data_IF_903903706554
#
_entry.id   IF_903903706554
#
_cell.length_a   1.000
_cell.length_b   1.000
_cell.length_c   1.000
_cell.angle_alpha   90.00
_cell.angle_beta   90.00
_cell.angle_gamma   90.00
#
_symmetry.space_group_name_H-M   'P 1'
#
loop_
_entity.id
_entity.type
_entity.pdbx_description
1 polymer ?
#
# COMPACT_ATOMS: atom_id res chain seq x y z
N UNK A 1 -10.78 -89.66 15.24
CA UNK A 1 -11.53 -88.56 14.99
C UNK A 1 -10.27 -87.52 14.68
N UNK A 2 -10.53 -86.96 13.47
CA UNK A 2 -8.96 -86.20 12.71
C UNK A 2 -9.32 -84.67 13.38
N UNK A 3 -8.66 -84.13 14.02
CA UNK A 3 -8.59 -82.49 14.31
C UNK A 3 -7.57 -81.98 13.36
N UNK A 4 -8.43 -80.40 12.71
CA UNK A 4 -7.02 -79.83 11.08
C UNK A 4 -7.36 -78.74 12.21
N UNK A 5 -5.59 -78.48 12.11
CA UNK A 5 -5.33 -77.31 12.86
C UNK A 5 -5.35 -76.54 11.62
N UNK A 6 -6.53 -75.39 12.38
CA UNK A 6 -6.34 -73.81 11.56
C UNK A 6 -5.46 -73.16 11.51
N UNK A 7 -4.10 -72.50 10.97
CA UNK A 7 -3.41 -71.76 10.97
C UNK A 7 -3.59 -70.10 10.08
N UNK A 8 -3.96 -69.47 11.06
CA UNK A 8 -4.62 -68.23 10.82
C UNK A 8 -3.60 -67.06 10.44
N UNK A 9 -3.29 -66.87 8.97
CA UNK A 9 -2.38 -66.08 8.71
C UNK A 9 -3.10 -64.53 8.65
N UNK A 10 -2.47 -63.61 9.69
CA UNK A 10 -2.59 -62.42 10.14
C UNK A 10 -1.99 -61.27 8.94
N UNK A 11 -2.63 -60.90 7.86
CA UNK A 11 -2.19 -59.94 6.93
C UNK A 11 -1.63 -58.98 7.84
N UNK A 12 -0.85 -58.14 8.18
CA UNK A 12 -0.83 -56.79 8.57
C UNK A 12 -1.01 -55.85 7.54
N UNK A 13 -2.26 -55.05 6.92
CA UNK A 13 -2.51 -54.19 6.06
C UNK A 13 -2.04 -53.22 6.27
N UNK A 14 -0.58 -52.24 5.95
CA UNK A 14 -0.08 -51.27 5.76
C UNK A 14 -0.88 -50.15 5.72
N UNK A 15 -1.20 -49.61 6.10
CA UNK A 15 -2.15 -48.41 6.17
C UNK A 15 -1.36 -47.28 5.21
N UNK A 16 -1.37 -46.77 3.95
CA UNK A 16 -0.38 -45.73 4.33
C UNK A 16 -0.75 -44.10 4.79
N UNK A 17 0.15 -44.04 5.38
CA UNK A 17 0.18 -42.51 6.20
C UNK A 17 0.07 -41.62 4.81
N UNK A 18 -1.03 -40.80 5.07
CA UNK A 18 -1.29 -39.96 4.45
C UNK A 18 -0.50 -38.77 4.87
N UNK A 19 0.29 -38.19 4.01
CA UNK A 19 1.29 -37.22 4.40
C UNK A 19 0.79 -35.75 4.60
N UNK A 20 0.61 -35.17 5.82
CA UNK A 20 0.00 -34.04 5.89
C UNK A 20 0.58 -33.11 5.16
N UNK A 21 0.44 -32.43 3.89
CA UNK A 21 0.69 -31.42 3.52
C UNK A 21 0.97 -30.11 4.36
N UNK A 22 1.41 -29.72 4.99
CA UNK A 22 1.72 -28.56 6.23
C UNK A 22 0.65 -27.67 5.24
N UNK A 23 0.06 -26.27 6.38
CA UNK A 23 -0.76 -25.69 5.66
C UNK A 23 -0.29 -24.70 4.40
N UNK A 24 -0.42 -24.44 3.60
CA UNK A 24 0.28 -23.95 2.61
C UNK A 24 0.49 -22.27 3.16
N UNK A 25 1.66 -21.96 2.44
CA UNK A 25 2.62 -21.21 2.24
C UNK A 25 1.55 -19.71 2.67
N UNK A 26 1.40 -18.68 3.53
CA UNK A 26 0.39 -17.62 4.18
C UNK A 26 1.27 -16.90 4.14
N UNK A 27 1.10 -15.26 3.64
CA UNK A 27 1.15 -13.81 4.43
C UNK A 27 0.18 -13.09 5.30
N UNK A 28 0.72 -12.28 5.98
CA UNK A 28 0.10 -11.29 6.67
C UNK A 28 0.42 -10.01 5.97
N UNK A 29 -0.42 -8.94 6.33
CA UNK A 29 -0.36 -7.89 6.21
C UNK A 29 1.20 -7.38 6.81
N UNK A 30 2.05 -6.61 5.79
CA UNK A 30 3.45 -6.50 6.57
C UNK A 30 3.89 -4.91 6.93
N UNK A 31 2.50 -4.19 7.25
CA UNK A 31 2.28 -2.70 7.54
C UNK A 31 1.47 -2.72 8.94
N UNK A 32 1.39 -1.84 9.90
CA UNK A 32 0.58 -1.73 11.05
C UNK A 32 0.26 -0.41 10.58
N UNK A 33 -0.86 -0.53 9.53
CA UNK A 33 -1.57 0.50 9.22
C UNK A 33 -2.98 0.18 8.68
N UNK A 34 -4.22 0.96 8.72
CA UNK A 34 -5.23 0.52 7.61
C UNK A 34 -5.48 0.94 6.39
N UNK A 35 -5.31 0.07 5.25
CA UNK A 35 -5.46 0.17 4.33
C UNK A 35 -6.62 0.95 3.81
N UNK A 36 -6.57 1.89 3.08
CA UNK A 36 -7.70 2.80 2.60
C UNK A 36 -8.00 3.57 3.67
N UNK A 37 -7.45 3.47 4.44
CA UNK A 37 -7.53 4.94 5.27
C UNK A 37 -6.44 5.58 5.92
N UNK A 38 -5.50 5.25 6.44
CA UNK A 38 -4.09 5.12 6.84
C UNK A 38 -3.07 5.23 5.91
N UNK A 39 -3.14 4.03 5.26
CA UNK A 39 -1.88 3.90 4.14
C UNK A 39 -2.61 3.03 2.72
N UNK A 40 -2.22 2.68 1.82
CA UNK A 40 -2.50 2.85 0.74
C UNK A 40 -1.73 1.57 0.51
N UNK A 41 -2.29 0.45 -0.79
CA UNK A 41 -1.21 -0.06 -1.87
C UNK A 41 -1.31 0.92 -2.75
N UNK A 42 0.20 1.33 -3.11
CA UNK A 42 0.30 2.25 -4.71
C UNK A 42 0.52 1.24 -5.93
N UNK A 43 1.96 0.09 -5.37
CA UNK A 43 2.23 -0.25 -5.97
C UNK A 43 2.18 -2.20 -6.43
N UNK A 44 1.51 -2.66 -7.46
CA UNK A 44 1.49 -4.20 -7.51
C UNK A 44 2.60 -4.85 -8.42
N UNK A 45 3.19 -5.85 -7.89
CA UNK A 45 4.19 -6.74 -8.98
C UNK A 45 3.48 -6.60 -10.64
N UNK A 46 4.67 -6.31 -11.18
CA UNK A 46 4.77 -6.33 -12.75
C UNK A 46 4.29 -7.95 -13.07
N UNK A 47 3.47 -7.90 -14.01
CA UNK A 47 3.41 -9.50 -14.70
C UNK A 47 3.48 -8.89 -16.55
N UNK A 48 3.73 -8.65 -16.85
CA UNK A 48 4.30 -8.03 -18.60
C UNK A 48 5.66 -8.27 -18.41
N UNK A 49 5.92 -8.99 -19.84
CA UNK A 49 7.02 -9.32 -19.77
C UNK A 49 8.06 -8.74 -21.46
N UNK A 50 6.80 -7.57 -21.36
CA UNK A 50 7.14 -6.63 -22.80
C UNK A 50 7.14 -5.08 -22.49
N UNK A 51 7.60 -4.34 -23.63
CA UNK A 51 7.32 -3.06 -22.86
C UNK A 51 6.28 -2.73 -22.95
N UNK A 52 6.01 -2.57 -21.44
CA UNK A 52 4.91 -1.81 -20.70
C UNK A 52 4.64 -2.20 -19.33
N UNK A 53 3.55 -1.93 -18.76
CA UNK A 53 3.41 -2.94 -17.34
C UNK A 53 2.24 -3.26 -16.87
N UNK A 54 1.50 -4.02 -16.49
CA UNK A 54 -0.06 -4.39 -15.67
C UNK A 54 0.41 -5.27 -14.89
N UNK A 55 -0.58 -5.19 -13.64
CA UNK A 55 -0.49 -5.67 -11.87
C UNK A 55 -1.36 -7.11 -12.64
N UNK A 56 -1.31 -7.51 -11.32
CA UNK A 56 -2.31 -8.62 -11.40
C UNK A 56 -4.07 -8.99 -11.62
N UNK A 57 -4.25 -7.83 -11.90
CA UNK A 57 -5.68 -7.40 -12.00
C UNK A 57 -5.58 -6.96 -13.57
N UNK A 58 -4.19 -7.00 -14.58
CA UNK A 58 -4.20 -6.49 -15.85
C UNK A 58 -4.29 -4.85 -15.99
N UNK A 59 -3.99 -4.26 -14.57
CA UNK A 59 -4.60 -2.43 -14.29
C UNK A 59 -3.36 -1.97 -14.34
N UNK A 60 -3.57 -0.55 -13.90
CA UNK A 60 -1.77 0.47 -14.17
C UNK A 60 -1.34 0.69 -12.91
N UNK A 61 -1.73 0.08 -11.82
CA UNK A 61 -1.21 -0.02 -10.49
C UNK A 61 0.28 -0.59 -10.53
N UNK A 62 1.19 -0.43 -11.59
CA UNK A 62 2.61 -1.01 -12.06
C UNK A 62 2.97 0.35 -12.29
N UNK A 63 4.47 -0.28 -12.34
CA UNK A 63 5.66 -0.07 -13.71
C UNK A 63 6.37 -0.95 -13.91
N UNK A 64 7.43 -0.80 -15.18
CA UNK A 64 7.54 -1.73 -16.02
C UNK A 64 9.33 -2.51 -14.94
N UNK A 65 9.04 -3.22 -14.87
CA UNK A 65 10.09 -4.25 -13.88
C UNK A 65 9.94 -4.27 -12.44
N UNK A 66 8.47 -3.81 -11.75
CA UNK A 66 8.38 -3.57 -10.63
C UNK A 66 8.37 -4.74 -10.25
N UNK A 67 9.31 -5.27 -9.43
CA UNK A 67 8.89 -6.93 -8.24
C UNK A 67 8.32 -7.28 -7.53
N UNK A 68 7.47 -6.52 -6.69
CA UNK A 68 7.08 -6.28 -5.42
C UNK A 68 5.77 -5.30 -5.26
N UNK A 69 5.66 -5.13 -4.04
CA UNK A 69 4.38 -4.13 -3.51
C UNK A 69 4.65 -3.55 -2.81
N UNK A 70 4.18 -2.39 -3.32
CA UNK A 70 4.27 -1.14 -2.03
C UNK A 70 3.78 0.10 -1.12
N UNK A 71 3.44 -0.54 0.36
CA UNK A 71 2.70 0.12 0.62
C UNK A 71 2.77 1.70 0.87
N UNK A 72 2.44 2.08 0.80
CA UNK A 72 2.44 3.34 1.03
C UNK A 72 1.54 4.45 2.08
N UNK A 73 2.33 4.91 3.34
CA UNK A 73 1.81 6.22 4.07
C UNK A 73 1.58 7.60 3.51
N UNK A 74 0.92 8.05 3.89
CA UNK A 74 0.58 9.46 3.30
C UNK A 74 1.48 9.96 3.27
N UNK A 75 2.13 10.74 3.92
CA UNK A 75 2.65 11.83 3.88
C UNK A 75 4.02 11.57 4.61
N UNK A 76 5.26 12.74 5.16
CA UNK A 76 6.20 12.97 5.88
C UNK A 76 6.05 13.00 7.32
N UNK A 77 4.94 13.28 8.15
CA UNK A 77 4.40 13.10 9.26
C UNK A 77 4.11 11.76 9.83
N UNK A 78 3.03 11.34 8.94
CA UNK A 78 2.79 9.91 9.35
C UNK A 78 4.53 8.99 9.55
N UNK A 79 5.07 9.25 8.14
CA UNK A 79 6.91 8.73 8.35
C UNK A 79 7.27 9.01 10.01
N UNK A 80 7.52 10.41 9.97
CA UNK A 80 7.79 10.58 11.57
C UNK A 80 7.36 10.04 12.88
N UNK A 81 6.09 10.08 12.99
CA UNK A 81 4.87 9.24 13.98
C UNK A 81 5.58 8.12 13.95
N UNK A 82 6.09 7.19 12.94
CA UNK A 82 6.37 5.64 13.27
C UNK A 82 5.09 4.73 12.64
N UNK A 83 5.37 4.47 11.56
CA UNK A 83 4.37 3.13 11.07
C UNK A 83 5.10 1.75 11.00
N UNK A 84 4.96 0.77 11.54
CA UNK A 84 5.59 -0.14 11.73
C UNK A 84 5.68 -1.56 10.50
N UNK A 85 6.44 -2.04 9.72
CA UNK A 85 6.90 -2.77 9.18
C UNK A 85 6.69 -4.03 9.92
N UNK A 86 6.04 -5.30 9.33
CA UNK A 86 5.82 -6.48 10.02
C UNK A 86 5.99 -7.57 9.53
N UNK A 87 6.45 -8.40 9.78
CA UNK A 87 6.91 -9.81 8.94
C UNK A 87 5.85 -10.44 8.57
N UNK A 88 5.76 -10.41 7.18
CA UNK A 88 4.38 -11.55 7.00
C UNK A 88 4.37 -12.29 6.87
N UNK A 89 5.49 -13.50 7.44
CA UNK A 89 5.15 -14.57 7.84
C UNK A 89 6.63 -15.13 8.58
N UNK A 90 6.36 -16.25 9.10
CA UNK A 90 7.22 -16.77 10.76
C UNK A 90 8.23 -17.24 9.45
N UNK A 91 9.19 -17.27 10.13
CA UNK A 91 10.53 -17.75 9.42
C UNK A 91 12.20 -17.26 10.53
N UNK A 92 13.63 -17.15 9.45
CA UNK A 92 14.73 -16.63 10.02
C UNK A 92 15.00 -15.49 9.26
N UNK A 93 15.64 -14.50 9.97
CA UNK A 93 16.00 -13.15 9.38
C UNK A 93 17.56 -13.83 8.78
N UNK A 94 17.75 -13.72 7.34
CA UNK A 94 18.73 -14.31 6.50
C UNK A 94 19.40 -12.90 7.05
N UNK A 95 19.29 -11.81 6.41
CA UNK A 95 19.99 -10.68 6.02
C UNK A 95 19.57 -9.30 6.43
N UNK A 96 20.09 -8.49 6.98
CA UNK A 96 19.49 -7.23 6.77
C UNK A 96 20.66 -5.92 6.82
N UNK A 97 19.66 -5.20 6.64
CA UNK A 97 20.73 -3.61 6.18
C UNK A 97 20.21 -2.29 7.21
N UNK A 98 21.62 -1.70 7.43
CA UNK A 98 20.74 -0.80 8.47
C UNK A 98 21.81 0.80 8.52
N UNK A 99 21.17 1.85 8.90
CA UNK A 99 22.42 3.30 8.45
C UNK A 99 21.87 4.02 7.33
N UNK A 100 20.95 3.16 6.60
CA UNK A 100 21.08 3.86 5.42
C UNK A 100 20.19 5.58 5.42
N UNK A 101 20.54 6.69 5.06
CA UNK A 101 20.00 7.74 5.54
C UNK A 101 18.14 8.40 4.44
N UNK A 102 17.11 8.18 5.29
CA UNK A 102 15.87 8.59 4.53
C UNK A 102 15.88 9.89 3.78
N UNK A 103 15.80 10.04 2.72
CA UNK A 103 15.82 11.62 1.97
C UNK A 103 14.47 11.80 0.99
N UNK A 104 14.22 12.42 0.59
CA UNK A 104 13.51 13.24 -0.13
C UNK A 104 14.25 13.19 -1.76
N UNK A 105 13.56 12.27 -3.01
CA UNK A 105 14.21 12.18 -4.12
C UNK A 105 13.39 13.11 -4.91
N UNK A 106 14.34 14.29 -4.22
CA UNK A 106 14.09 15.61 -5.61
C UNK A 106 15.32 15.61 -6.55
N UNK A 107 15.25 14.96 -7.07
CA UNK A 107 16.38 14.57 -8.30
C UNK A 107 17.83 14.16 -7.36
N UNK A 108 17.33 13.62 -7.42
CA UNK A 108 18.88 12.95 -6.79
C UNK A 108 20.06 11.90 -7.47
N UNK A 109 20.76 11.70 -7.38
CA UNK A 109 21.64 11.06 -8.19
C UNK A 109 21.89 9.64 -8.45
N UNK A 110 21.36 9.05 -9.07
CA UNK A 110 20.97 7.32 -8.57
C UNK A 110 22.05 6.93 -8.59
N UNK A 111 23.48 7.42 -9.19
CA UNK A 111 24.80 7.20 -8.88
C UNK A 111 25.22 6.52 -7.47
N UNK A 112 24.21 7.56 -6.61
CA UNK A 112 24.79 7.10 -5.22
C UNK A 112 23.36 6.40 -4.37
N UNK A 113 22.69 6.00 -5.10
CA UNK A 113 21.97 4.59 -4.84
C UNK A 113 22.40 3.20 -5.31
N UNK A 114 23.13 3.29 -6.50
CA UNK A 114 23.82 1.97 -6.70
C UNK A 114 24.66 0.73 -5.83
N UNK A 115 23.94 -0.16 -5.58
CA UNK A 115 23.95 -0.81 -4.75
C UNK A 115 23.77 -1.14 -3.43
N UNK A 116 22.84 -0.08 -2.94
CA UNK A 116 21.67 0.23 -2.15
C UNK A 116 20.20 0.06 -2.42
N UNK A 117 19.82 -0.02 -3.11
CA UNK A 117 18.39 0.17 -4.00
C UNK A 117 17.56 -0.04 -2.67
N UNK A 118 17.55 -1.45 -2.33
CA UNK A 118 16.39 -1.31 -1.37
C UNK A 118 16.78 -1.01 0.08
N UNK A 119 17.28 0.18 -0.07
CA UNK A 119 17.89 0.99 1.30
C UNK A 119 18.04 0.47 2.65
N UNK A 120 17.63 0.42 3.86
CA UNK A 120 17.65 -0.22 4.84
C UNK A 120 16.48 -1.37 4.75
N UNK A 121 15.87 -3.12 5.30
CA UNK A 121 15.59 -3.71 5.14
C UNK A 121 15.98 -4.77 5.77
N UNK A 122 15.08 -6.04 5.83
CA UNK A 122 15.08 -6.69 6.00
C UNK A 122 14.58 -8.36 5.43
N UNK A 123 15.33 -9.57 5.14
CA UNK A 123 15.29 -10.29 4.50
C UNK A 123 15.09 -12.00 5.31
N UNK A 124 13.71 -12.38 5.30
CA UNK A 124 13.45 -13.55 6.12
C UNK A 124 13.37 -14.78 4.97
N UNK A 125 13.79 -15.62 5.59
CA UNK A 125 13.77 -16.97 4.68
C UNK A 125 12.59 -18.11 5.88
N UNK A 126 11.71 -18.25 4.87
CA UNK A 126 10.52 -19.68 4.77
C UNK A 126 10.77 -20.73 4.98
N UNK A 127 9.83 -21.49 5.16
CA UNK A 127 9.95 -23.00 5.28
C UNK A 127 9.21 -23.09 3.80
N UNK A 128 9.84 -24.34 2.77
CA UNK A 128 9.51 -24.54 1.42
C UNK A 128 10.55 -23.26 0.57
N UNK A 129 11.30 -23.22 0.88
CA UNK A 129 12.26 -22.23 0.05
C UNK A 129 11.56 -20.48 -0.47
N UNK A 130 10.34 -20.39 0.57
CA UNK A 130 9.77 -18.95 0.26
C UNK A 130 10.51 -17.92 1.00
N UNK A 131 10.95 -17.10 0.60
CA UNK A 131 11.56 -15.75 0.84
C UNK A 131 10.85 -14.30 1.17
N UNK A 132 10.71 -13.77 2.02
CA UNK A 132 10.24 -12.30 1.91
C UNK A 132 11.28 -11.38 2.21
N UNK A 133 11.45 -9.77 1.67
CA UNK A 133 12.14 -9.14 1.62
C UNK A 133 11.47 -7.64 1.42
N UNK A 134 11.83 -6.85 2.82
CA UNK A 134 11.52 -5.47 3.32
C UNK A 134 12.23 -4.46 3.10
N UNK A 135 11.68 -3.69 2.04
CA UNK A 135 12.61 -2.27 1.75
C UNK A 135 12.23 -0.91 2.00
N UNK A 136 13.20 -0.02 1.88
CA UNK A 136 13.11 1.38 2.49
C UNK A 136 12.68 1.51 3.87
N UNK A 137 13.14 0.86 4.73
CA UNK A 137 12.62 0.87 5.84
C UNK A 137 13.40 2.36 6.14
N UNK A 138 12.84 2.62 7.72
CA UNK A 138 13.61 4.23 8.45
C UNK A 138 15.48 3.49 9.22
N UNK A 139 16.21 4.62 8.66
CA UNK A 139 17.53 4.75 9.33
C UNK A 139 17.47 4.52 10.32
N UNK A 140 17.89 3.24 10.86
CA UNK A 140 18.50 2.98 12.55
C UNK A 140 17.49 2.51 13.24
N UNK A 141 16.14 2.27 12.02
CA UNK A 141 14.79 1.52 12.44
C UNK A 141 14.30 -0.38 12.75
N UNK A 142 15.81 -0.36 12.27
CA UNK A 142 15.58 -2.36 12.08
C UNK A 142 15.88 -2.73 13.82
N UNK A 143 14.96 -3.68 13.82
CA UNK A 143 14.91 -4.20 15.18
C UNK A 143 15.52 -5.76 15.61
N UNK A 144 15.35 -6.22 14.27
CA UNK A 144 16.20 -7.82 13.95
C UNK A 144 17.93 -7.67 13.56
N UNK A 145 18.16 -8.87 13.67
CA UNK A 145 19.43 -9.27 13.53
C UNK A 145 19.50 -10.77 12.37
N UNK A 146 20.38 -10.48 11.52
CA UNK A 146 20.48 -12.27 10.98
C UNK A 146 20.93 -13.28 11.92
N UNK A 147 19.76 -14.75 11.81
CA UNK A 147 19.80 -15.37 12.20
C UNK A 147 18.75 -15.51 13.67
N UNK A 148 18.14 -14.25 13.60
CA UNK A 148 17.12 -14.29 14.86
C UNK A 148 15.25 -15.11 14.22
N UNK A 149 14.73 -15.91 14.55
CA UNK A 149 13.73 -16.58 14.50
C UNK A 149 12.55 -15.46 15.00
N UNK A 150 11.63 -15.37 14.05
CA UNK A 150 10.28 -13.95 13.62
C UNK A 150 9.30 -14.93 13.29
N UNK A 151 8.13 -14.39 14.10
CA UNK A 151 6.72 -14.64 13.84
C UNK A 151 6.23 -13.62 13.03
N UNK A 152 5.34 -14.90 12.29
CA UNK A 152 4.33 -13.79 11.34
C UNK A 152 4.10 -12.50 12.24
N UNK A 153 3.83 -10.92 11.89
CA UNK A 153 3.24 -10.31 12.44
C UNK A 153 4.36 -9.53 13.69
N UNK A 154 5.60 -10.14 13.70
CA UNK A 154 6.88 -9.32 14.93
C UNK A 154 6.72 -8.11 14.12
N UNK A 155 7.10 -7.45 14.66
CA UNK A 155 7.86 -5.81 14.80
C UNK A 155 9.06 -5.98 13.80
N UNK A 156 9.55 -5.75 12.21
CA UNK A 156 10.20 -5.31 12.25
C UNK A 156 11.19 -4.42 12.00
N UNK A 157 10.41 -2.99 12.21
CA UNK A 157 11.19 -2.01 12.03
C UNK A 157 10.19 -0.77 11.56
N UNK A 158 10.34 0.32 11.27
CA UNK A 158 9.67 1.51 10.94
C UNK A 158 9.70 1.74 9.25
N UNK A 159 8.54 2.28 8.59
CA UNK A 159 8.54 2.55 7.31
C UNK A 159 9.33 3.91 6.67
N UNK A 160 9.80 3.98 5.71
CA UNK A 160 11.04 4.71 5.40
C UNK A 160 11.11 5.33 4.35
N UNK A 161 11.74 6.26 3.81
CA UNK A 161 12.10 6.13 2.21
C UNK A 161 13.71 6.47 1.87
N UNK A 162 14.27 4.55 2.49
CA UNK A 162 15.64 5.17 2.27
C UNK A 162 15.92 3.87 0.89
N UNK A 163 17.04 4.47 0.53
CA UNK A 163 17.72 3.86 -1.19
C UNK A 163 16.53 4.30 -2.15
N UNK A 164 15.81 3.55 -3.21
CA UNK A 164 15.39 3.85 -4.48
C UNK A 164 13.69 4.29 -4.30
N UNK A 165 13.82 4.98 -3.69
CA UNK A 165 11.96 5.09 -2.84
C UNK A 165 11.82 7.02 -3.13
N UNK A 166 11.13 7.59 -3.87
CA UNK A 166 10.26 8.52 -4.16
C UNK A 166 9.16 8.93 -3.62
N UNK A 167 8.99 8.08 -2.54
CA UNK A 167 7.53 8.72 -0.88
C UNK A 167 8.01 7.45 0.25
N UNK A 168 7.38 7.65 1.58
CA UNK A 168 7.72 6.91 2.33
C UNK A 168 6.83 5.76 1.83
N UNK A 169 7.06 4.42 2.36
CA UNK A 169 6.74 3.07 1.86
C UNK A 169 7.30 1.70 2.65
N UNK A 170 6.85 0.84 2.55
CA UNK A 170 7.80 -0.63 2.82
C UNK A 170 7.53 -1.41 1.15
N UNK A 171 9.09 -1.54 0.88
CA UNK A 171 8.55 -2.48 -0.54
C UNK A 171 8.61 -3.72 -0.03
N UNK A 172 7.63 -4.40 -0.29
CA UNK A 172 7.82 -6.33 -0.28
C UNK A 172 7.79 -7.28 -1.38
N UNK A 173 8.99 -7.83 -1.46
CA UNK A 173 9.26 -8.48 -2.87
C UNK A 173 9.10 -9.99 -1.71
N UNK A 174 8.02 -10.96 -2.78
CA UNK A 174 8.23 -12.76 -2.59
C UNK A 174 8.87 -13.06 -3.40
N UNK A 175 9.74 -14.52 -2.84
CA UNK A 175 10.09 -15.00 -3.65
C UNK A 175 10.20 -16.47 -3.30
N UNK A 176 9.83 -17.87 -4.15
CA UNK A 176 9.64 -18.93 -4.22
C UNK A 176 10.79 -19.77 -4.94
N UNK A 177 12.28 -20.04 -4.45
CA UNK A 177 12.74 -20.60 -5.43
C UNK A 177 13.82 -19.73 -5.80
N UNK A 178 13.73 -18.51 -5.30
CA UNK A 178 14.98 -17.92 -6.06
C UNK A 178 14.29 -16.64 -6.71
N UNK A 179 12.98 -17.08 -7.30
CA UNK A 179 12.20 -16.44 -8.41
C UNK A 179 10.99 -15.08 -7.73
N UNK A 180 10.75 -14.16 -8.17
CA UNK A 180 9.83 -13.23 -7.56
C UNK A 180 8.67 -13.96 -8.16
N UNK A 181 7.15 -13.61 -7.05
CA UNK A 181 5.93 -14.14 -7.08
C UNK A 181 5.24 -13.19 -6.55
N UNK A 182 4.45 -12.66 -7.35
CA UNK A 182 3.23 -11.99 -6.99
C UNK A 182 2.09 -12.97 -5.95
N UNK A 183 2.14 -11.99 -4.60
CA UNK A 183 1.57 -11.83 -3.54
C UNK A 183 0.02 -12.22 -3.94
N UNK A 184 -0.73 -11.62 -4.73
CA UNK A 184 -1.91 -11.40 -5.22
C UNK A 184 -2.60 -12.43 -5.96
N UNK A 185 -1.57 -12.83 -6.84
CA UNK A 185 -1.78 -13.68 -7.89
C UNK A 185 -0.33 -14.90 -7.90
N UNK A 186 -0.45 -15.94 -7.51
CA UNK A 186 0.71 -16.73 -7.79
C UNK A 186 0.30 -17.86 -8.44
N UNK A 187 0.90 -17.97 -9.47
CA UNK A 187 0.90 -19.25 -10.94
C UNK A 187 0.42 -18.77 -11.91
N UNK A 188 -0.86 -17.47 -11.64
CA UNK A 188 -0.90 -16.59 -12.92
C UNK A 188 -1.46 -15.40 -13.12
N UNK A 189 -1.72 -14.79 -14.12
CA UNK A 189 -1.86 -13.07 -13.83
C UNK A 189 -3.20 -12.57 -14.11
N UNK A 190 -4.23 -11.43 -14.15
CA UNK A 190 -5.10 -10.62 -14.39
C UNK A 190 -6.71 -11.39 -14.02
N UNK A 191 -6.45 -11.83 -12.63
CA UNK A 191 -7.56 -12.12 -11.91
C UNK A 191 -7.06 -13.73 -11.89
N UNK A 192 -6.51 -14.40 -12.55
CA UNK A 192 -6.55 -16.20 -12.18
C UNK A 192 -5.49 -16.62 -11.25
N UNK A 193 -4.77 -15.91 -10.41
CA UNK A 193 -3.41 -16.65 -9.96
C UNK A 193 -4.15 -16.83 -8.40
N UNK A 194 -3.40 -17.28 -7.54
CA UNK A 194 -4.16 -17.71 -5.87
C UNK A 194 -3.20 -16.77 -5.64
N UNK A 195 -4.37 -15.86 -4.18
CA UNK A 195 -3.50 -15.12 -3.16
C UNK A 195 -2.91 -16.00 -2.03
N UNK A 196 -1.65 -15.53 -2.09
CA UNK A 196 -0.95 -15.77 -1.17
C UNK A 196 -1.39 -14.79 0.58
N UNK A 197 -2.18 -14.07 0.42
CA UNK A 197 -2.39 -13.08 1.70
C UNK A 197 -3.55 -14.18 2.44
N UNK A 198 -3.48 -14.71 3.69
CA UNK A 198 -4.37 -15.11 4.84
C UNK A 198 -5.77 -14.16 4.30
N UNK A 199 -6.76 -15.25 5.03
CA UNK A 199 -8.54 -15.08 4.57
C UNK A 199 -8.55 -13.58 5.66
N UNK A 200 -8.08 -13.50 6.59
CA UNK A 200 -8.71 -12.39 7.28
C UNK A 200 -7.70 -10.56 6.77
N UNK A 201 -6.32 -10.78 5.99
CA UNK A 201 -6.42 -9.71 5.35
C UNK A 201 -7.15 -9.14 3.78
N UNK A 202 -7.48 -10.17 3.18
CA UNK A 202 -7.84 -10.39 1.80
C UNK A 202 -8.58 -9.07 1.76
N UNK A 203 -9.66 -8.59 2.80
CA UNK A 203 -10.77 -7.58 2.38
C UNK A 203 -10.43 -6.19 2.48
N UNK A 204 -9.38 -6.53 3.24
CA UNK A 204 -8.60 -5.03 3.74
C UNK A 204 -7.60 -4.88 2.24
N UNK A 205 -6.89 -5.56 1.69
CA UNK A 205 -6.08 -6.10 0.77
C UNK A 205 -6.81 -5.98 -0.64
N UNK A 206 -8.13 -6.08 -0.72
CA UNK A 206 -8.51 -6.28 -1.84
C UNK A 206 -8.24 -4.50 -3.16
N UNK A 207 -8.08 -5.11 -4.13
CA UNK A 207 -7.57 -4.50 -5.37
C UNK A 207 -8.61 -3.06 -5.33
N UNK A 208 -8.06 -2.01 -5.67
CA UNK A 208 -8.60 -0.81 -5.70
C UNK A 208 -8.03 -0.15 -6.85
N UNK A 209 -8.72 -0.08 -8.25
CA UNK A 209 -8.34 0.06 -9.24
C UNK A 209 -8.01 1.56 -9.39
N UNK A 210 -8.83 2.52 -8.53
CA UNK A 210 -8.55 4.21 -8.50
C UNK A 210 -8.61 4.23 -6.93
N UNK A 211 -7.09 4.87 -6.23
CA UNK A 211 -7.66 5.01 -4.35
C UNK A 211 -7.27 6.32 -4.28
N UNK A 212 -7.68 6.83 -2.87
CA UNK A 212 -7.33 8.28 -2.65
C UNK A 212 -5.80 8.14 -1.55
N UNK A 213 -5.29 8.63 -1.67
CA UNK A 213 -4.41 8.64 -0.70
C UNK A 213 -4.13 9.54 0.82
N UNK A 214 -4.59 10.70 0.39
CA UNK A 214 -4.51 11.68 1.34
C UNK A 214 -6.01 12.64 0.72
N UNK A 215 -6.59 13.67 1.67
CA UNK A 215 -7.62 14.23 1.29
C UNK A 215 -7.84 15.04 3.05
N UNK A 216 -8.04 16.41 2.29
CA UNK A 216 -7.94 17.03 3.91
C UNK A 216 -8.55 18.79 3.55
N UNK A 217 -8.86 19.00 4.80
CA UNK A 217 -9.07 20.86 4.75
C UNK A 217 -7.86 21.81 4.97
N UNK A 218 -7.93 22.69 4.16
CA UNK A 218 -6.60 23.50 4.50
C UNK A 218 -6.73 24.84 4.40
N UNK A 219 -6.18 25.90 5.40
CA UNK A 219 -6.51 27.33 5.52
C UNK A 219 -6.27 28.17 4.23
N UNK A 220 -5.30 27.32 3.18
CA UNK A 220 -4.90 28.18 2.08
C UNK A 220 -4.98 26.99 0.83
N UNK A 221 -4.27 27.57 -0.06
CA UNK A 221 -4.00 26.86 -1.22
C UNK A 221 -2.67 25.72 -1.00
N UNK A 222 -2.83 24.54 -0.94
CA UNK A 222 -1.37 23.74 -1.15
C UNK A 222 -1.05 23.57 -2.41
N UNK A 223 0.16 22.66 -2.28
CA UNK A 223 0.96 22.16 -3.68
C UNK A 223 0.94 20.69 -3.30
N UNK A 224 1.30 20.06 -4.29
CA UNK A 224 1.99 18.51 -4.07
C UNK A 224 3.10 18.18 -3.10
N UNK A 225 4.24 19.26 -2.84
CA UNK A 225 5.38 18.80 -1.85
C UNK A 225 4.75 19.48 -0.52
N UNK A 226 3.36 20.50 -0.25
CA UNK A 226 2.98 20.65 1.05
C UNK A 226 2.59 19.28 1.83
N UNK A 227 1.26 18.77 0.44
CA UNK A 227 1.00 17.35 1.01
C UNK A 227 2.40 16.39 0.99
N UNK A 228 2.81 16.44 0.20
CA UNK A 228 3.70 15.15 1.01
C UNK A 228 4.61 15.15 2.35
N UNK A 229 5.13 16.14 2.65
CA UNK A 229 5.80 16.77 3.66
C UNK A 229 4.44 16.64 5.17
N UNK A 230 3.15 16.91 4.36
CA UNK A 230 2.03 17.48 5.59
C UNK A 230 2.27 18.20 6.26
N UNK A 231 1.57 18.30 7.79
CA UNK A 231 1.07 19.08 8.58
C UNK A 231 0.71 20.28 7.93
N UNK A 232 -0.23 20.23 7.08
CA UNK A 232 -1.29 21.04 6.22
C UNK A 232 -1.99 21.78 7.82
N UNK A 233 -2.23 22.92 7.66
CA UNK A 233 -2.89 23.68 8.49
C UNK A 233 -4.24 23.62 8.62
N UNK A 234 -4.95 23.05 8.89
CA UNK A 234 -6.43 22.91 9.20
C UNK A 234 -7.24 24.30 9.26
N UNK A 235 -8.16 24.97 8.58
CA UNK A 235 -8.94 26.11 8.69
C UNK A 235 -9.37 26.39 10.15
N UNK A 236 -9.77 27.61 10.05
CA UNK A 236 -10.63 28.14 11.29
C UNK A 236 -11.47 29.47 10.49
N UNK A 237 -12.20 29.40 11.90
CA UNK A 237 -13.06 30.61 11.64
C UNK A 237 -12.24 32.01 10.96
N UNK A 238 -11.06 32.29 11.32
CA UNK A 238 -10.56 33.49 10.85
C UNK A 238 -9.61 33.23 9.86
N UNK A 239 -9.47 31.64 9.07
CA UNK A 239 -8.76 31.49 7.74
C UNK A 239 -9.33 32.15 6.92
N UNK A 240 -7.82 32.75 6.13
CA UNK A 240 -7.75 33.40 4.68
C UNK A 240 -8.33 32.36 3.49
N UNK A 241 -8.58 31.30 3.87
CA UNK A 241 -9.59 30.89 2.74
C UNK A 241 -9.95 28.90 3.66
N UNK A 242 -10.86 28.95 2.90
CA UNK A 242 -11.59 27.52 3.20
C UNK A 242 -11.20 26.55 1.80
N UNK A 243 -10.38 25.72 1.98
CA UNK A 243 -9.52 24.79 0.72
C UNK A 243 -9.98 23.42 1.00
N UNK A 244 -9.87 22.82 0.24
CA UNK A 244 -10.34 21.04 0.11
C UNK A 244 -9.08 20.65 -0.73
N UNK A 245 -8.63 19.71 -1.02
CA UNK A 245 -7.77 19.28 -1.16
C UNK A 245 -7.42 17.58 -1.43
N UNK A 246 -7.44 16.71 -2.49
CA UNK A 246 -7.38 15.71 -2.58
C UNK A 246 -6.02 14.80 -3.46
N UNK A 247 -5.43 14.35 -3.35
CA UNK A 247 -4.34 13.06 -3.86
C UNK A 247 -4.61 11.88 -3.96
N UNK A 248 -5.27 11.36 -5.30
CA UNK A 248 -5.48 9.96 -5.73
C UNK A 248 -4.77 9.59 -6.61
N UNK A 249 -4.94 7.92 -6.83
CA UNK A 249 -4.02 7.32 -7.14
C UNK A 249 -4.40 6.58 -8.22
N UNK A 250 -3.95 6.44 -9.36
CA UNK A 250 -4.25 5.33 -10.53
C UNK A 250 -5.64 6.05 -10.94
N UNK A 251 -5.72 7.20 -11.60
CA UNK A 251 -6.60 7.59 -11.97
C UNK A 251 -5.97 7.14 -13.95
N UNK A 252 -7.60 7.19 -14.40
CA UNK A 252 -7.19 6.38 -15.99
C UNK A 252 -7.36 7.36 -16.86
N UNK A 253 -6.87 7.75 -18.36
CA UNK A 253 -7.25 8.31 -19.73
C UNK A 253 -9.17 8.51 -19.40
N UNK A 254 -9.50 9.70 -19.24
CA UNK A 254 -10.72 10.27 -19.22
C UNK A 254 -11.47 10.51 -18.02
N UNK A 255 -10.82 9.85 -17.26
CA UNK A 255 -11.38 10.53 -15.45
C UNK A 255 -11.44 11.74 -15.41
N UNK A 256 -12.42 12.34 -14.70
CA UNK A 256 -13.05 13.30 -14.35
C UNK A 256 -13.30 13.61 -12.57
N UNK A 257 -12.12 14.56 -12.35
CA UNK A 257 -11.94 14.15 -10.88
C UNK A 257 -13.16 16.08 -10.45
N UNK A 258 -13.98 15.66 -9.32
CA UNK A 258 -14.84 16.44 -9.11
C UNK A 258 -14.84 16.85 -7.48
N UNK A 259 -14.54 18.16 -7.47
CA UNK A 259 -14.93 18.72 -5.78
C UNK A 259 -16.59 19.51 -5.45
N UNK A 260 -17.12 19.01 -4.76
CA UNK A 260 -18.16 19.79 -3.79
C UNK A 260 -17.63 20.60 -2.48
N UNK A 261 -17.98 21.70 -1.87
CA UNK A 261 -17.80 21.71 -0.69
C UNK A 261 -18.94 22.70 -0.10
N UNK A 262 -19.39 22.52 1.09
CA UNK A 262 -21.09 23.06 1.70
C UNK A 262 -20.09 23.57 3.06
N UNK A 263 -20.76 24.31 2.94
CA UNK A 263 -21.54 24.77 4.45
C UNK A 263 -21.99 24.18 5.24
N UNK A 264 -22.03 24.74 7.07
CA UNK A 264 -23.05 24.12 8.28
C UNK A 264 -24.37 24.23 7.62
N UNK A 265 -24.92 25.37 6.65
CA UNK A 265 -26.10 25.58 5.91
C UNK A 265 -26.36 24.83 4.95
N UNK A 266 -25.48 23.96 4.33
CA UNK A 266 -25.92 23.30 3.40
C UNK A 266 -25.80 23.69 2.26
N UNK A 267 -25.53 25.39 2.21
CA UNK A 267 -24.81 25.76 0.62
C UNK A 267 -23.77 25.53 0.22
N UNK A 268 -23.67 25.43 -1.60
CA UNK A 268 -22.58 25.24 -1.98
C UNK A 268 -21.32 26.25 -2.06
N UNK A 269 -20.07 26.23 -1.80
CA UNK A 269 -19.53 27.27 -1.50
C UNK A 269 -18.36 26.97 -2.50
N UNK A 270 -18.36 25.65 -3.12
CA UNK A 270 -17.22 25.60 -4.39
C UNK A 270 -17.97 24.28 -4.99
N UNK A 271 -17.80 24.40 -6.32
CA UNK A 271 -18.34 23.13 -7.15
C UNK A 271 -17.22 22.99 -8.82
N UNK A 272 -16.26 22.32 -8.43
CA UNK A 272 -15.19 22.47 -9.44
C UNK A 272 -15.40 21.11 -10.22
N UNK A 273 -14.76 21.04 -11.73
CA UNK A 273 -14.50 19.93 -11.80
C UNK A 273 -13.69 19.85 -12.83
N UNK A 274 -12.20 19.03 -12.42
CA UNK A 274 -11.02 18.79 -14.06
C UNK A 274 -11.51 19.11 -15.55
N UNK A 275 -11.60 19.08 -16.10
CA UNK A 275 -10.84 18.30 -17.07
C UNK A 275 -10.61 16.87 -17.48
N UNK A 276 -11.44 16.12 -18.47
CA UNK A 276 -10.97 14.36 -18.63
C UNK A 276 -9.32 14.19 -18.21
N UNK A 277 -8.68 13.17 -17.90
CA UNK A 277 -7.32 13.24 -18.03
C UNK A 277 -7.06 12.86 -19.64
N UNK A 278 -6.04 13.31 -20.52
CA UNK A 278 -5.61 12.91 -21.58
C UNK A 278 -4.36 11.67 -21.48
N UNK A 279 -3.98 11.19 -20.04
CA UNK A 279 -3.33 9.90 -20.31
C UNK A 279 -3.48 9.18 -18.61
N UNK A 280 -3.47 8.02 -18.55
CA UNK A 280 -3.56 7.32 -17.23
C UNK A 280 -2.52 8.48 -16.02
N UNK A 281 -2.64 8.25 -14.62
CA UNK A 281 -2.29 8.93 -14.11
C UNK A 281 -1.88 8.14 -12.85
N UNK A 282 -0.23 7.65 -12.54
CA UNK A 282 0.11 6.80 -11.28
C UNK A 282 -0.58 8.17 -10.02
N UNK A 283 -0.32 9.14 -10.02
CA UNK A 283 -0.99 10.02 -9.25
C UNK A 283 -1.39 11.40 -9.82
N UNK A 284 -2.66 12.19 -9.12
CA UNK A 284 -2.70 13.28 -9.08
C UNK A 284 -3.29 14.08 -8.07
N UNK A 285 -3.25 15.43 -8.54
CA UNK A 285 -3.77 16.02 -7.40
C UNK A 285 -4.63 17.15 -7.76
N UNK A 286 -5.90 17.29 -6.99
CA UNK A 286 -6.71 18.58 -7.23
C UNK A 286 -6.73 19.42 -5.82
N UNK A 287 -7.14 20.59 -5.44
CA UNK A 287 -7.51 21.00 -4.67
C UNK A 287 -8.65 22.14 -5.05
N UNK A 288 -9.33 22.67 -4.49
CA UNK A 288 -10.32 23.57 -4.69
C UNK A 288 -10.99 24.49 -3.17
N UNK A 289 -11.50 25.84 -3.56
CA UNK A 289 -11.61 26.56 -2.10
C UNK A 289 -12.13 27.75 -2.63
N UNK A 290 -12.72 28.28 -1.45
CA UNK A 290 -13.00 30.09 -1.48
C UNK A 290 -12.21 30.77 -0.45
N UNK A 291 -11.94 32.10 -0.95
CA UNK A 291 -11.37 33.18 -0.33
C UNK A 291 -12.57 33.72 0.87
N UNK A 292 -11.82 34.03 1.75
CA UNK A 292 -12.59 34.74 3.21
C UNK A 292 -12.23 36.28 2.46
N UNK A 293 -13.87 36.98 2.17
CA UNK A 293 -13.75 38.03 1.06
C UNK A 293 -14.74 38.98 2.60
N UNK A 294 -14.48 38.32 3.42
CA UNK A 294 -14.82 39.65 5.00
C UNK A 294 -15.84 38.58 6.08
N UNK A 295 -15.86 39.25 7.21
CA UNK A 295 -16.47 38.63 8.42
C UNK A 295 -15.54 37.39 8.55
N UNK A 296 -16.18 36.43 9.34
CA UNK A 296 -15.46 34.77 9.77
C UNK A 296 -16.35 33.91 9.48
N UNK A 297 -15.63 32.65 9.45
CA UNK A 297 -16.28 31.72 8.82
C UNK A 297 -17.06 31.12 9.72
N UNK A 298 -18.80 30.53 9.52
CA UNK A 298 -19.94 30.45 10.17
C UNK A 298 -19.26 28.50 10.64
N UNK A 299 -19.82 28.96 12.05
CA UNK A 299 -19.01 27.94 13.22
C UNK A 299 -20.38 26.33 12.26
N UNK A 300 -19.88 25.69 12.56
CA UNK A 300 -20.55 24.02 11.92
C UNK A 300 -19.72 23.05 11.45
N UNK A 301 -19.94 22.24 10.41
CA UNK A 301 -19.96 21.48 9.88
C UNK A 301 -20.02 21.86 8.82
N UNK A 302 -18.48 22.16 8.18
CA UNK A 302 -18.23 21.95 6.50
C UNK A 302 -18.30 20.22 5.93
N UNK A 303 -18.62 20.22 4.90
CA UNK A 303 -18.41 19.04 4.23
C UNK A 303 -18.00 19.15 2.79
N UNK A 304 -17.14 18.39 2.33
CA UNK A 304 -16.92 18.25 0.85
C UNK A 304 -16.96 16.87 0.51
N UNK A 305 -17.56 16.20 -0.97
CA UNK A 305 -17.65 15.20 -1.44
C UNK A 305 -16.09 15.14 -2.99
N UNK A 306 -15.56 14.46 -2.88
CA UNK A 306 -14.85 14.14 -3.84
C UNK A 306 -14.97 12.60 -4.59
N UNK A 307 -15.12 13.27 -5.93
CA UNK A 307 -15.57 12.06 -7.22
C UNK A 307 -14.60 11.71 -7.69
N UNK A 308 -14.72 10.42 -8.45
CA UNK A 308 -13.67 10.15 -9.93
C UNK A 308 -15.13 10.03 -10.67
N UNK A 309 -15.17 10.54 -11.83
CA UNK A 309 -16.52 10.00 -13.12
C UNK A 309 -15.55 9.62 -14.12
N UNK A 310 -15.66 8.16 -14.39
CA UNK A 310 -15.15 7.78 -15.78
C UNK A 310 -16.14 7.14 -16.29
N UNK A 311 -16.12 7.63 -17.93
CA UNK A 311 -17.42 7.07 -18.91
C UNK A 311 -18.88 7.67 -18.07
N UNK A 312 -18.81 8.46 -17.46
CA UNK A 312 -20.58 8.82 -17.16
C UNK A 312 -20.47 8.21 -15.49
N UNK A 313 -19.44 7.36 -15.11
CA UNK A 313 -20.14 6.79 -13.89
C UNK A 313 -18.94 6.84 -12.88
N UNK A 314 -19.34 7.19 -11.43
CA UNK A 314 -18.73 7.53 -10.28
C UNK A 314 -18.19 6.11 -10.28
N UNK A 315 -16.97 6.29 -9.99
CA UNK A 315 -15.92 5.17 -9.55
C UNK A 315 -15.18 5.29 -8.13
N UNK A 316 -15.57 6.46 -7.51
CA UNK A 316 -14.46 6.67 -6.42
C UNK A 316 -15.23 7.93 -5.92
N UNK A 317 -15.63 7.96 -4.83
CA UNK A 317 -16.34 8.56 -3.81
C UNK A 317 -15.66 8.83 -2.57
N UNK A 318 -15.66 10.26 -2.04
CA UNK A 318 -14.82 10.40 -0.26
C UNK A 318 -15.30 11.58 -0.30
N UNK A 319 -16.22 11.44 0.97
CA UNK A 319 -16.47 12.13 1.88
C UNK A 319 -15.44 12.70 2.92
N UNK A 320 -15.63 14.16 3.40
CA UNK A 320 -14.69 14.74 3.76
C UNK A 320 -15.50 15.80 5.27
N UNK A 321 -15.75 16.24 6.12
CA UNK A 321 -15.77 17.07 7.36
C UNK A 321 -15.14 17.69 7.58
N UNK A 322 -14.87 18.60 8.43
CA UNK A 322 -14.88 19.84 9.08
C UNK A 322 -15.50 20.83 10.17
N UNK A 323 -15.01 20.50 11.40
CA UNK A 323 -15.90 20.90 12.01
C UNK A 323 -15.43 22.55 13.04
N UNK A 324 -15.69 23.48 12.56
CA UNK A 324 -15.31 24.50 12.76
C UNK A 324 -16.31 25.29 14.41
#
# INVERSE_FOLDING_TARGET
>A
MRSVLLVALVVAASIPRLAHAGPAFQLQKPIACTIGRDCVIQQYPDHDAAPGAKDYRCGIATYDGHDGTDFRIPDKIAQTRGVTVLAAASGTVRAIRDGQPDFDVGAFDRSRIKGIECGNGVVIDHDGGWQTQYCHMRQGSVRVKAGDRVAAGAPLGLVGQSGDAAFPHVHLTVRHGGKPVDPFADGAACGQGRSLWNAADQTELAYRDTDVLNAGFAAAPVTMDDIEHGGIAAPNQDSPALVVYVRALHLHLGDVQRLVVKDPGGQVLVDSSSPPLDHDKAQAFVFAGKKRLGGRWRSGVYSATYTVVHAGQVVVTKVLTLKE
#
